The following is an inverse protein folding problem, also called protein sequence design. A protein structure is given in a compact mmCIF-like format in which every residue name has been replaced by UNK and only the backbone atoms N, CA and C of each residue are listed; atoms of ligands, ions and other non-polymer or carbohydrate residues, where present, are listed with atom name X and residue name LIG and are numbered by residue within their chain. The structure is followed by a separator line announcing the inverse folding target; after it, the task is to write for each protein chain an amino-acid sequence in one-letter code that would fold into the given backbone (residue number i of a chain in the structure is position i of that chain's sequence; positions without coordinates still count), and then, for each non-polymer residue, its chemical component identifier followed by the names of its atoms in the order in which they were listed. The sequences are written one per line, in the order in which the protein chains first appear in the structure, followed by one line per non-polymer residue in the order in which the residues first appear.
data_IF_983503484578
#
_entry.id   IF_983503484578
#
_cell.length_a   1.000
_cell.length_b   1.000
_cell.length_c   1.000
_cell.angle_alpha   90.00
_cell.angle_beta   90.00
_cell.angle_gamma   90.00
#
_symmetry.space_group_name_H-M   'P 1'
#
loop_
_entity.id
_entity.type
_entity.pdbx_description
1 polymer ?
#
# COMPACT_ATOMS: atom_id res chain seq x y z
N UNK A 1 -3.97 19.00 -18.16
CA UNK A 1 -4.91 19.11 -16.85
C UNK A 1 -5.42 17.45 -16.77
N UNK A 2 -5.69 16.51 -17.52
CA UNK A 2 -6.34 15.46 -17.42
C UNK A 2 -5.25 14.38 -16.83
N UNK A 3 -4.48 14.51 -17.81
CA UNK A 3 -2.99 13.35 -17.56
C UNK A 3 -2.58 13.38 -16.32
N UNK A 4 -2.21 14.57 -15.64
CA UNK A 4 -1.46 14.56 -14.52
C UNK A 4 -2.11 14.78 -13.30
N UNK A 5 -3.55 14.54 -13.31
CA UNK A 5 -4.94 13.98 -12.64
C UNK A 5 -4.85 12.89 -12.37
N UNK A 6 -4.59 11.74 -14.07
CA UNK A 6 -4.58 10.50 -13.62
C UNK A 6 -3.55 9.62 -13.09
N UNK A 7 -2.11 10.66 -13.77
CA UNK A 7 -0.69 9.91 -13.36
C UNK A 7 -1.12 10.15 -11.65
N UNK A 8 -1.27 11.13 -10.76
CA UNK A 8 -1.38 11.66 -9.66
C UNK A 8 -2.43 10.06 -9.02
N UNK A 9 -3.97 10.30 -9.55
CA UNK A 9 -4.95 8.70 -8.92
C UNK A 9 -4.19 7.64 -9.00
N UNK A 10 -3.33 7.49 -9.80
CA UNK A 10 -2.24 6.16 -9.98
C UNK A 10 -1.85 5.99 -9.43
N UNK A 11 -0.70 7.39 -9.00
CA UNK A 11 0.39 6.69 -8.04
C UNK A 11 -0.21 7.07 -6.47
N UNK A 12 -1.54 7.82 -6.25
CA UNK A 12 -2.30 7.76 -4.74
C UNK A 12 -2.60 6.27 -4.68
N UNK A 13 -2.98 5.64 -5.82
CA UNK A 13 -3.60 4.38 -5.80
C UNK A 13 -2.72 3.26 -5.38
N UNK A 14 -1.68 3.63 -5.59
CA UNK A 14 -0.26 2.52 -5.44
C UNK A 14 0.50 2.62 -4.52
N UNK A 15 0.01 3.97 -3.71
CA UNK A 15 0.51 4.52 -2.24
C UNK A 15 -0.20 3.68 -0.95
N UNK A 16 -1.71 3.35 -1.26
CA UNK A 16 -2.34 3.22 -1.07
C UNK A 16 -2.29 1.81 -0.51
N UNK A 17 -2.39 1.26 -1.74
CA UNK A 17 -1.72 -0.47 -1.75
C UNK A 17 -0.76 -0.69 -0.71
N UNK A 18 0.78 0.23 -0.97
CA UNK A 18 1.39 -0.15 -0.07
C UNK A 18 1.65 0.57 1.51
N UNK A 19 0.82 0.91 1.59
CA UNK A 19 0.15 1.55 3.03
C UNK A 19 -0.74 0.07 3.39
N UNK A 20 -1.79 -0.12 2.84
CA UNK A 20 -2.15 -1.64 3.23
C UNK A 20 -1.76 -2.86 3.19
N UNK A 21 -0.54 -3.39 2.43
CA UNK A 21 0.63 -4.17 2.62
C UNK A 21 1.14 -4.08 3.86
N UNK A 22 1.75 -2.44 4.20
CA UNK A 22 2.40 -2.32 5.59
C UNK A 22 1.87 -2.31 6.66
N UNK A 23 0.71 -1.88 6.96
CA UNK A 23 -0.45 -2.06 8.26
C UNK A 23 -0.01 -3.60 8.11
N UNK A 24 -1.35 -4.44 7.24
CA UNK A 24 -1.07 -5.93 6.88
C UNK A 24 0.11 -7.02 7.82
N UNK A 25 1.12 -6.49 7.62
CA UNK A 25 2.72 -6.77 7.55
C UNK A 25 2.75 -6.26 9.34
N UNK A 26 2.51 -5.07 9.38
CA UNK A 26 2.84 -4.76 10.73
C UNK A 26 1.76 -5.76 12.38
N UNK A 27 0.00 -5.62 11.26
CA UNK A 27 -0.47 -6.39 12.07
C UNK A 27 -0.26 -7.91 12.48
N UNK A 28 0.46 -8.52 11.71
CA UNK A 28 0.94 -9.79 11.78
C UNK A 28 2.40 -10.10 12.16
N UNK A 29 3.21 -8.71 12.33
CA UNK A 29 4.59 -9.08 12.60
C UNK A 29 5.01 -10.54 13.93
N UNK A 30 3.81 -10.26 15.06
CA UNK A 30 3.84 -11.05 16.40
C UNK A 30 3.50 -12.22 16.22
N UNK A 31 2.73 -12.39 15.16
CA UNK A 31 2.23 -14.09 14.61
C UNK A 31 3.61 -14.69 14.63
N UNK A 32 3.52 -15.82 15.36
CA UNK A 32 4.54 -16.94 15.16
C UNK A 32 4.33 -17.37 13.50
N UNK A 33 5.67 -17.53 13.13
CA UNK A 33 6.00 -17.90 11.59
C UNK A 33 5.28 -17.47 10.86
N UNK A 34 4.92 -16.34 10.77
CA UNK A 34 4.22 -15.33 9.75
C UNK A 34 5.35 -14.93 8.84
N UNK A 35 5.33 -14.88 7.63
CA UNK A 35 6.42 -14.30 6.56
C UNK A 35 5.60 -12.94 5.63
N UNK A 36 6.38 -11.55 5.47
CA UNK A 36 5.67 -10.96 4.92
C UNK A 36 6.32 -10.48 3.68
#
# INVERSE_FOLDING_TARGET
MDHAIYTAMGAASQTLNQQAVTASNLANASTPGFRA
#
